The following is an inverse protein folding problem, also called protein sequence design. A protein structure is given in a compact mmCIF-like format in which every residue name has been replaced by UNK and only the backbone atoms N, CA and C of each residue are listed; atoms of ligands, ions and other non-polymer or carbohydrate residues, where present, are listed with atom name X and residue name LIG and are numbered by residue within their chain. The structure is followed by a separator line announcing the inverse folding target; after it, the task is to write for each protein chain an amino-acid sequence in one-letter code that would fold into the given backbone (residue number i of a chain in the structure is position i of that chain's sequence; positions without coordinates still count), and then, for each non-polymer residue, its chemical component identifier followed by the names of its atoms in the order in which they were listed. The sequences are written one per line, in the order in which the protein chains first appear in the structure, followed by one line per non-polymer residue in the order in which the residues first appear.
data_IF_023799540031
#
_entry.id   IF_023799540031
#
_cell.length_a   1.000
_cell.length_b   1.000
_cell.length_c   1.000
_cell.angle_alpha   90.00
_cell.angle_beta   90.00
_cell.angle_gamma   90.00
#
_symmetry.space_group_name_H-M   'P 1'
#
loop_
_entity.id
_entity.type
_entity.pdbx_description
1 polymer ?
#
# COMPACT_ATOMS: atom_id res chain seq x y z
N UNK A 1 -0.85 -32.50 8.69
CA UNK A 1 -1.07 -31.76 8.50
C UNK A 1 -0.94 -31.57 7.16
N UNK A 2 -1.64 -31.48 6.42
CA UNK A 2 -1.02 -31.17 4.59
C UNK A 2 -0.66 -29.55 4.31
N UNK A 3 0.57 -29.32 4.29
CA UNK A 3 1.07 -28.07 4.50
C UNK A 3 0.68 -27.53 3.08
N UNK A 4 0.32 -28.36 1.84
CA UNK A 4 0.29 -27.60 0.77
C UNK A 4 -1.33 -27.18 0.56
N UNK A 5 -1.97 -27.99 1.35
CA UNK A 5 -3.59 -27.97 2.11
C UNK A 5 -3.50 -25.88 2.81
N UNK A 6 -2.83 -25.65 3.42
CA UNK A 6 -2.41 -24.56 4.28
C UNK A 6 -1.97 -23.46 3.11
N UNK A 7 -1.26 -23.74 2.29
CA UNK A 7 -1.28 -22.68 0.96
C UNK A 7 -1.83 -22.26 0.13
N UNK A 8 -2.78 -23.09 0.00
CA UNK A 8 -4.26 -22.29 -1.40
C UNK A 8 -4.75 -21.34 -1.27
N UNK A 9 -4.99 -20.28 0.29
CA UNK A 9 -5.71 -19.71 0.36
C UNK A 9 -4.52 -18.43 -0.04
N UNK A 10 -2.82 -18.95 -0.26
CA UNK A 10 -2.19 -17.52 -0.23
C UNK A 10 -1.49 -18.01 -1.56
N UNK A 11 -2.30 -18.93 -2.13
CA UNK A 11 -1.80 -18.84 -3.81
C UNK A 11 -1.24 -17.08 -4.69
N UNK A 12 -2.74 -16.83 -4.63
CA UNK A 12 -2.57 -15.26 -5.10
C UNK A 12 -0.86 -14.45 -5.07
N UNK A 13 -0.85 -14.37 -3.60
CA UNK A 13 0.75 -13.59 -3.28
C UNK A 13 1.34 -14.18 -3.38
N UNK A 14 1.76 -15.54 -3.51
CA UNK A 14 2.85 -16.31 -4.21
C UNK A 14 2.97 -16.00 -5.67
N UNK A 15 1.86 -16.38 -6.65
CA UNK A 15 1.93 -15.82 -7.81
C UNK A 15 2.51 -14.54 -7.83
N UNK A 16 2.17 -13.51 -7.49
CA UNK A 16 2.41 -12.18 -8.19
C UNK A 16 4.55 -12.05 -7.55
N UNK A 17 4.46 -12.53 -5.89
CA UNK A 17 5.81 -12.56 -5.80
C UNK A 17 6.73 -13.45 -6.49
N UNK A 18 6.20 -14.33 -7.30
CA UNK A 18 7.18 -14.91 -7.97
C UNK A 18 7.56 -14.12 -9.55
N UNK A 19 6.23 -13.91 -9.80
CA UNK A 19 6.14 -12.61 -10.96
C UNK A 19 6.98 -12.10 -11.19
N UNK A 20 7.08 -10.87 -9.64
CA UNK A 20 7.62 -9.62 -9.52
C UNK A 20 9.46 -10.62 -9.70
N UNK A 21 9.77 -11.20 -9.02
CA UNK A 21 11.13 -11.72 -9.27
C UNK A 21 11.38 -12.44 -10.51
N UNK A 22 10.84 -13.17 -11.28
CA UNK A 22 10.64 -13.81 -12.71
C UNK A 22 10.79 -11.97 -13.09
N UNK A 23 10.13 -11.37 -13.47
CA UNK A 23 10.29 -9.65 -14.13
C UNK A 23 11.47 -9.02 -13.29
N UNK A 24 12.41 -9.31 -12.55
CA UNK A 24 13.04 -8.73 -11.62
C UNK A 24 14.47 -9.76 -12.52
N UNK A 25 14.40 -10.56 -13.33
CA UNK A 25 15.18 -11.82 -13.15
C UNK A 25 15.78 -11.31 -14.95
N UNK A 26 14.01 -11.55 -15.55
CA UNK A 26 14.31 -10.95 -16.45
C UNK A 26 14.84 -9.56 -17.49
N UNK A 27 14.73 -8.75 -16.36
CA UNK A 27 15.36 -7.49 -16.80
C UNK A 27 16.55 -7.70 -16.56
N UNK A 28 17.19 -8.27 -15.84
CA UNK A 28 18.56 -8.46 -15.43
C UNK A 28 19.43 -9.15 -16.11
N UNK A 29 18.67 -10.41 -16.79
CA UNK A 29 19.16 -11.39 -17.60
C UNK A 29 19.33 -11.23 -19.44
N UNK A 30 18.14 -10.30 -19.20
CA UNK A 30 18.07 -10.08 -20.94
C UNK A 30 19.11 -8.75 -21.12
N UNK A 31 19.78 -8.69 -22.27
CA UNK A 31 20.53 -7.83 -22.98
C UNK A 31 19.64 -5.98 -22.63
N UNK A 32 19.97 -5.37 -21.64
CA UNK A 32 19.53 -4.15 -21.88
C UNK A 32 20.34 -3.06 -22.47
N UNK A 33 19.94 -2.90 -24.05
CA UNK A 33 20.27 -2.10 -24.82
C UNK A 33 20.58 -0.51 -24.41
N UNK A 34 21.21 0.48 -24.19
CA UNK A 34 21.20 2.27 -23.45
C UNK A 34 19.25 2.24 -24.44
N UNK A 35 18.71 3.15 -23.50
CA UNK A 35 17.95 3.81 -23.39
C UNK A 35 17.73 4.53 -24.56
N UNK A 36 18.14 4.56 -25.80
CA UNK A 36 18.29 5.14 -26.80
C UNK A 36 17.51 4.60 -27.99
N UNK A 37 17.49 3.16 -28.06
CA UNK A 37 16.96 2.33 -28.78
C UNK A 37 15.72 2.54 -28.88
N UNK A 38 14.51 2.69 -29.12
CA UNK A 38 13.11 2.03 -29.09
C UNK A 38 12.39 0.47 -29.04
N UNK A 39 13.46 -0.09 -29.04
CA UNK A 39 13.22 -1.79 -28.93
C UNK A 39 13.88 -2.36 -28.42
N UNK A 40 13.93 -1.30 -26.61
CA UNK A 40 14.96 -2.41 -25.17
C UNK A 40 14.04 -4.33 -25.40
N UNK A 41 14.98 -4.93 -25.59
CA UNK A 41 13.95 -6.47 -26.29
C UNK A 41 13.71 -6.58 -23.97
N UNK A 42 14.47 -6.31 -23.07
CA UNK A 42 14.55 -7.31 -21.90
C UNK A 42 13.12 -6.60 -21.17
N UNK A 43 13.37 -4.43 -21.46
CA UNK A 43 12.22 -4.23 -20.90
C UNK A 43 11.06 -4.52 -21.06
N UNK A 44 10.53 -4.98 -22.68
CA UNK A 44 9.55 -4.96 -23.14
C UNK A 44 9.06 -6.29 -22.67
N UNK A 45 9.98 -7.39 -22.40
CA UNK A 45 9.64 -8.56 -21.98
C UNK A 45 9.09 -8.70 -20.77
N UNK A 46 10.05 -8.13 -19.70
CA UNK A 46 9.91 -7.55 -18.25
C UNK A 46 7.93 -6.72 -18.03
N UNK A 47 7.50 -6.14 -18.96
CA UNK A 47 6.72 -5.76 -19.34
C UNK A 47 5.07 -6.65 -19.35
N UNK A 48 5.39 -7.70 -20.49
CA UNK A 48 4.58 -8.07 -20.87
C UNK A 48 4.51 -9.47 -19.42
N UNK A 49 5.61 -9.99 -19.00
CA UNK A 49 5.38 -10.49 -18.19
C UNK A 49 4.69 -10.24 -17.00
N UNK A 50 4.89 -8.37 -16.21
CA UNK A 50 4.38 -8.45 -15.25
C UNK A 50 2.98 -8.22 -15.79
N UNK A 51 2.25 -8.02 -16.64
CA UNK A 51 0.64 -8.04 -17.10
C UNK A 51 0.51 -9.36 -16.90
N UNK A 52 1.54 -10.38 -18.17
CA UNK A 52 0.69 -11.83 -17.82
C UNK A 52 0.67 -12.27 -16.19
N UNK A 53 1.88 -12.04 -15.36
CA UNK A 53 1.55 -12.47 -13.74
C UNK A 53 0.54 -11.84 -13.36
N UNK A 54 0.07 -10.71 -13.80
CA UNK A 54 -0.76 -9.72 -13.01
C UNK A 54 -2.31 -10.54 -13.28
N UNK A 55 -2.19 -10.71 -14.21
CA UNK A 55 -3.70 -11.03 -15.19
C UNK A 55 -3.88 -12.64 -14.78
N UNK A 56 -2.84 -13.77 -14.49
CA UNK A 56 -3.19 -15.00 -14.07
C UNK A 56 -3.09 -14.56 -12.48
N UNK A 57 -2.85 -13.75 -11.77
CA UNK A 57 -2.98 -13.40 -9.86
C UNK A 57 -4.43 -13.27 -9.90
N UNK A 58 -4.66 -12.77 -10.79
CA UNK A 58 -6.34 -11.84 -10.97
C UNK A 58 -7.18 -12.86 -11.14
N UNK A 59 -6.99 -14.02 -12.01
CA UNK A 59 -7.87 -14.62 -12.38
C UNK A 59 -7.52 -16.03 -11.39
N UNK A 60 -6.76 -16.30 -10.21
CA UNK A 60 -6.84 -16.75 -9.08
C UNK A 60 -7.57 -16.53 -8.37
N UNK A 61 -7.44 -14.83 -7.85
CA UNK A 61 -8.22 -14.46 -6.77
C UNK A 61 -10.21 -14.98 -7.56
N UNK A 62 -10.48 -14.42 -8.73
CA UNK A 62 -11.68 -14.58 -9.14
C UNK A 62 -11.84 -16.29 -8.96
N UNK A 63 -11.15 -17.16 -9.20
CA UNK A 63 -11.71 -18.47 -9.44
C UNK A 63 -12.03 -19.12 -7.84
N UNK A 64 -11.20 -18.07 -7.34
CA UNK A 64 -11.21 -19.16 -5.49
C UNK A 64 -12.33 -18.88 -5.08
N UNK A 65 -12.36 -20.00 -4.06
CA UNK A 65 -14.86 -19.76 -3.33
C UNK A 65 -14.18 -19.06 -1.85
N UNK A 66 -14.91 -17.91 -2.18
CA UNK A 66 -14.63 -16.31 -0.86
C UNK A 66 -14.87 -17.54 0.57
N UNK A 67 -14.98 -18.60 0.71
CA UNK A 67 -14.80 -19.25 2.15
C UNK A 67 -13.79 -18.35 3.16
N UNK A 68 -14.56 -18.73 4.54
CA UNK A 68 -13.75 -18.07 5.72
C UNK A 68 -12.81 -18.82 5.62
N UNK A 69 -11.56 -19.10 5.14
CA UNK A 69 -10.59 -19.43 5.71
C UNK A 69 -9.25 -18.59 6.22
N UNK A 70 -8.68 -19.08 7.51
CA UNK A 70 -7.89 -18.62 8.17
C UNK A 70 -6.96 -20.15 8.08
N UNK A 71 -5.54 -19.32 7.74
CA UNK A 71 -4.50 -20.26 7.37
C UNK A 71 -3.48 -19.61 8.17
N UNK A 72 -2.52 -20.20 8.44
CA UNK A 72 -0.78 -19.84 8.88
C UNK A 72 -1.73 -19.37 10.43
N UNK A 73 -1.94 -20.18 11.36
CA UNK A 73 -1.97 -19.95 12.78
C UNK A 73 -3.00 -18.78 12.47
N UNK A 74 -3.88 -18.56 12.19
CA UNK A 74 -4.80 -17.22 12.22
C UNK A 74 -3.97 -15.90 11.84
N UNK A 75 -3.05 -15.99 11.23
CA UNK A 75 -1.94 -15.05 10.11
C UNK A 75 -2.51 -14.07 9.33
N UNK A 76 -3.13 -15.30 8.60
CA UNK A 76 -3.83 -14.61 7.17
C UNK A 76 -4.68 -15.29 7.13
N UNK A 77 -6.06 -14.11 6.69
CA UNK A 77 -7.13 -14.58 6.30
C UNK A 77 -7.46 -14.01 5.58
N UNK A 78 -8.41 -15.24 4.56
CA UNK A 78 -9.06 -15.17 3.36
C UNK A 78 -10.51 -14.86 3.17
N UNK A 79 -11.52 -13.83 2.98
CA UNK A 79 -12.75 -13.55 3.35
C UNK A 79 -12.98 -12.64 1.61
N UNK A 80 -14.17 -12.03 1.76
CA UNK A 80 -14.98 -11.48 1.20
C UNK A 80 -14.38 -10.07 0.88
N UNK A 81 -13.51 -9.13 1.69
CA UNK A 81 -13.26 -8.07 1.79
C UNK A 81 -11.95 -8.27 1.25
N UNK A 82 -10.67 -9.22 1.65
CA UNK A 82 -9.39 -9.89 1.09
C UNK A 82 -9.78 -9.93 0.08
N UNK A 83 -10.74 -10.60 -1.04
CA UNK A 83 -10.78 -10.83 -2.44
C UNK A 83 -11.47 -9.78 -3.23
N UNK A 84 -12.30 -8.54 -2.54
CA UNK A 84 -12.81 -7.41 -2.96
C UNK A 84 -11.25 -6.05 -3.41
N UNK A 85 -10.48 -6.44 -2.51
CA UNK A 85 -9.17 -5.30 -2.36
C UNK A 85 -8.22 -6.35 -3.09
N UNK A 86 -8.25 -7.44 -3.20
CA UNK A 86 -7.29 -8.25 -4.32
C UNK A 86 -7.32 -8.11 -5.26
N UNK A 87 -8.93 -8.03 -5.96
CA UNK A 87 -8.97 -7.91 -7.41
C UNK A 87 -9.46 -6.73 -7.58
N UNK A 88 -9.73 -5.29 -6.91
CA UNK A 88 -9.42 -4.37 -7.25
C UNK A 88 -7.51 -3.53 -7.22
N UNK A 89 -6.79 -4.24 -6.43
CA UNK A 89 -5.18 -3.80 -6.87
C UNK A 89 -5.13 -4.13 -7.98
N UNK A 90 -5.15 -5.40 -8.47
CA UNK A 90 -4.70 -6.02 -9.60
C UNK A 90 -5.14 -5.37 -10.60
N UNK A 91 -6.75 -5.09 -10.98
CA UNK A 91 -7.56 -4.62 -11.61
C UNK A 91 -6.82 -3.30 -12.23
N UNK A 92 -6.44 -2.64 -10.90
CA UNK A 92 -5.54 -1.35 -11.01
C UNK A 92 -4.69 -1.21 -11.32
N UNK A 93 -3.66 -2.53 -11.30
CA UNK A 93 -2.42 -2.70 -11.64
C UNK A 93 -2.66 -2.89 -13.12
N UNK A 94 -3.14 -3.74 -13.94
CA UNK A 94 -3.09 -3.81 -14.51
C UNK A 94 -3.38 -2.62 -15.89
N UNK A 95 -4.48 -1.83 -15.48
CA UNK A 95 -5.03 -1.08 -16.23
C UNK A 95 -3.98 0.24 -16.18
N UNK A 96 -3.18 0.32 -14.98
CA UNK A 96 -2.15 1.00 -14.81
C UNK A 96 -0.90 1.11 -15.39
N UNK A 97 -0.16 -0.38 -15.77
CA UNK A 97 1.01 -0.26 -16.61
C UNK A 97 0.16 -0.26 -17.76
N UNK A 98 -0.73 -0.80 -18.20
CA UNK A 98 -1.23 0.31 -20.44
C UNK A 98 -0.48 1.15 -19.98
N UNK A 99 -1.40 2.39 -19.06
CA UNK A 99 -1.53 3.09 -18.88
C UNK A 99 -0.44 3.80 -19.01
N UNK A 100 0.47 3.58 -18.12
CA UNK A 100 1.72 4.51 -17.91
C UNK A 100 2.81 4.29 -19.04
N UNK A 101 2.83 3.07 -19.06
CA UNK A 101 3.50 2.71 -20.07
C UNK A 101 4.68 3.55 -21.61
N UNK A 102 2.91 4.43 -22.26
CA UNK A 102 3.85 5.36 -23.19
C UNK A 102 4.50 6.18 -22.37
N UNK A 103 4.27 7.05 -21.54
CA UNK A 103 4.65 8.02 -19.94
C UNK A 103 6.37 8.27 -19.83
N UNK A 104 6.23 6.23 -19.61
CA UNK A 104 7.43 5.97 -19.05
C UNK A 104 8.75 6.15 -20.25
N UNK A 105 8.38 5.02 -21.61
CA UNK A 105 8.90 5.43 -22.39
C UNK A 105 9.46 6.41 -22.77
N UNK A 106 9.08 8.02 -22.74
CA UNK A 106 8.48 9.39 -23.36
C UNK A 106 9.90 9.86 -23.11
N UNK A 107 9.62 9.74 -21.37
CA UNK A 107 10.90 10.07 -20.31
C UNK A 107 12.24 9.59 -19.88
N UNK A 108 12.15 8.23 -20.46
CA UNK A 108 13.15 7.47 -20.65
C UNK A 108 13.58 6.86 -19.62
N UNK A 109 12.72 6.44 -18.50
CA UNK A 109 12.39 5.74 -17.21
C UNK A 109 11.45 4.17 -17.37
N UNK A 110 11.73 3.97 -18.54
CA UNK A 110 10.75 2.57 -18.63
C UNK A 110 12.17 1.54 -18.67
N UNK A 111 12.33 1.16 -17.12
CA UNK A 111 12.70 0.25 -16.64
C UNK A 111 12.40 -1.68 -16.16
N UNK A 112 12.44 -2.33 -15.98
CA UNK A 112 12.56 -3.14 -15.51
C UNK A 112 12.12 -3.36 -14.28
N UNK A 113 12.91 -2.61 -13.31
CA UNK A 113 12.70 -2.38 -11.96
C UNK A 113 11.47 -1.16 -11.39
N UNK A 114 10.72 -0.40 -12.31
CA UNK A 114 9.46 -0.14 -12.21
C UNK A 114 8.80 -1.05 -12.17
N UNK A 115 8.53 -2.06 -13.50
CA UNK A 115 7.33 -2.93 -13.03
C UNK A 115 7.60 -3.92 -11.89
N UNK A 116 8.82 -4.19 -11.34
CA UNK A 116 9.01 -5.16 -10.39
C UNK A 116 8.85 -4.70 -9.09
N UNK A 117 8.81 -3.20 -8.75
CA UNK A 117 8.36 -2.40 -7.53
C UNK A 117 7.01 -2.28 -7.70
N UNK A 118 6.04 -2.12 -8.74
CA UNK A 118 5.20 -2.47 -8.65
C UNK A 118 4.14 -3.43 -8.68
N UNK A 119 4.61 -4.56 -8.92
CA UNK A 119 4.23 -5.60 -8.60
C UNK A 119 4.45 -6.27 -7.01
N UNK A 120 5.63 -5.77 -6.53
CA UNK A 120 5.83 -5.72 -4.94
C UNK A 120 4.62 -4.82 -4.15
N UNK A 121 5.00 -3.53 -4.75
CA UNK A 121 3.97 -2.88 -4.10
C UNK A 121 2.36 -3.36 -3.96
N UNK A 122 2.00 -4.21 -5.03
CA UNK A 122 0.53 -4.67 -5.25
C UNK A 122 0.61 -5.93 -4.10
N UNK A 123 1.72 -6.61 -4.18
CA UNK A 123 1.89 -7.85 -2.90
C UNK A 123 1.72 -7.20 -1.54
N UNK A 124 1.95 -5.94 -1.71
CA UNK A 124 2.23 -5.40 -0.01
C UNK A 124 0.73 -4.86 0.25
N UNK A 125 -0.18 -4.68 -0.95
CA UNK A 125 -1.81 -4.58 -0.72
C UNK A 125 -2.43 -5.26 -0.53
N UNK A 126 -2.11 -6.71 -1.05
CA UNK A 126 -2.41 -8.43 -0.93
C UNK A 126 -2.20 -8.28 0.31
N UNK A 127 -0.93 -8.47 0.62
CA UNK A 127 -1.13 -8.89 2.44
C UNK A 127 -1.60 -8.40 3.48
N UNK A 128 -2.05 -6.82 3.19
CA UNK A 128 -2.48 -6.22 4.21
C UNK A 128 -3.56 -6.84 4.16
N UNK A 129 -4.71 -6.94 2.83
CA UNK A 129 -6.25 -7.22 2.86
C UNK A 129 -6.28 -8.42 3.13
N UNK A 130 -5.79 -9.35 3.40
CA UNK A 130 -5.23 -11.01 3.92
C UNK A 130 -4.63 -11.09 5.79
N UNK A 131 -4.48 -9.54 6.52
CA UNK A 131 -3.66 -9.71 6.92
C UNK A 131 -4.57 -10.17 8.54
N UNK A 132 -4.32 -11.33 9.03
CA UNK A 132 -5.33 -11.67 10.19
C UNK A 132 -4.17 -11.23 11.68
N UNK A 133 -3.06 -10.50 11.60
CA UNK A 133 -2.33 -10.46 12.86
C UNK A 133 -1.28 -8.63 12.47
N UNK A 134 -1.40 -8.40 13.56
CA UNK A 134 -0.16 -7.09 13.64
C UNK A 134 0.62 -7.30 12.47
N UNK A 135 1.60 -7.67 12.85
CA UNK A 135 2.93 -8.17 11.90
C UNK A 135 2.51 -8.32 10.54
N UNK A 136 1.54 -9.40 10.05
CA UNK A 136 1.43 -9.44 9.21
C UNK A 136 0.92 -8.05 8.28
N UNK A 137 0.26 -7.08 8.92
CA UNK A 137 -0.80 -6.43 8.65
C UNK A 137 0.54 -5.01 8.60
N UNK A 138 1.52 -4.87 9.16
CA UNK A 138 2.78 -4.15 9.09
C UNK A 138 3.76 -4.04 8.03
N UNK A 139 3.83 -6.03 7.54
CA UNK A 139 4.71 -5.98 6.99
C UNK A 139 4.20 -5.51 5.76
N UNK A 140 3.07 -5.79 5.14
CA UNK A 140 2.49 -5.56 4.28
C UNK A 140 2.18 -4.13 3.95
N UNK A 141 2.37 -2.92 4.68
CA UNK A 141 2.23 -1.09 4.82
C UNK A 141 3.75 -1.26 4.24
N UNK A 142 5.03 -1.87 5.09
CA UNK A 142 6.33 -1.32 4.74
C UNK A 142 6.79 -1.96 3.21
N UNK A 143 6.21 -2.71 3.03
CA UNK A 143 6.25 -3.36 1.82
C UNK A 143 6.02 -2.52 0.65
N UNK A 144 4.61 -1.65 0.92
CA UNK A 144 3.88 -1.19 -0.23
C UNK A 144 5.04 -0.06 -0.02
N UNK A 145 5.06 1.00 1.37
CA UNK A 145 5.67 2.05 1.45
C UNK A 145 7.43 2.04 0.60
N UNK A 146 7.99 0.71 1.14
CA UNK A 146 9.80 0.97 0.06
C UNK A 146 9.54 0.54 -1.41
N UNK A 147 8.54 0.25 -1.78
CA UNK A 147 8.61 -0.11 -3.13
C UNK A 147 8.06 1.64 -3.63
N UNK A 148 6.88 2.04 -3.19
CA UNK A 148 6.57 3.09 -3.73
C UNK A 148 7.90 4.63 -3.65
N UNK A 149 8.78 4.61 -2.64
CA UNK A 149 9.61 5.43 -2.28
C UNK A 149 10.47 5.17 -3.47
N UNK A 150 11.04 4.24 -3.79
CA UNK A 150 11.90 3.75 -5.18
C UNK A 150 11.13 4.02 -6.16
N UNK A 151 9.91 4.25 -6.63
CA UNK A 151 9.30 4.24 -7.64
C UNK A 151 9.01 5.83 -8.02
N UNK A 152 8.86 6.83 -6.66
CA UNK A 152 9.40 7.93 -6.72
C UNK A 152 10.62 8.46 -7.03
N UNK A 153 11.16 7.85 -6.29
CA UNK A 153 12.80 8.09 -6.53
C UNK A 153 13.41 7.60 -8.28
N UNK A 154 12.24 7.06 -9.40
CA UNK A 154 13.03 6.41 -10.21
C UNK A 154 13.50 7.03 -11.14
N UNK A 155 12.91 8.00 -11.50
CA UNK A 155 13.96 9.31 -12.21
C UNK A 155 15.60 9.70 -11.44
N UNK A 156 16.38 9.25 -11.68
CA UNK A 156 17.80 9.60 -10.88
C UNK A 156 18.29 11.23 -11.91
N UNK A 157 17.99 11.72 -12.35
CA UNK A 157 18.56 12.41 -13.18
C UNK A 157 17.45 13.83 -12.90
N UNK A 158 16.50 13.69 -12.35
CA UNK A 158 15.78 15.04 -11.80
C UNK A 158 15.68 15.05 -10.19
N UNK A 159 16.57 16.12 -9.92
CA UNK A 159 16.66 16.57 -8.06
C UNK A 159 15.06 16.33 -7.55
N UNK A 160 14.53 16.73 -8.44
CA UNK A 160 12.89 17.47 -8.15
C UNK A 160 12.63 15.84 -7.27
N UNK A 161 12.55 15.12 -8.15
CA UNK A 161 12.04 13.26 -8.03
C UNK A 161 12.55 12.76 -6.44
N UNK A 162 14.09 13.15 -6.53
CA UNK A 162 15.06 12.78 -5.28
C UNK A 162 14.01 13.68 -3.83
N UNK A 163 13.98 14.85 -4.46
CA UNK A 163 13.77 15.64 -2.87
C UNK A 163 12.57 14.93 -2.71
N UNK A 164 11.44 14.45 -3.36
CA UNK A 164 10.12 14.19 -2.91
C UNK A 164 9.89 12.95 -2.91
N UNK A 165 11.04 11.57 -2.96
CA UNK A 165 11.45 10.87 -2.37
C UNK A 165 11.86 11.07 -0.96
N UNK A 166 12.80 11.82 -0.87
CA UNK A 166 13.63 12.19 0.55
C UNK A 166 12.50 12.82 1.31
N UNK A 167 11.44 13.51 1.12
CA UNK A 167 10.45 14.11 1.87
C UNK A 167 9.17 12.71 2.64
N UNK A 168 8.72 12.13 1.03
CA UNK A 168 8.31 10.71 1.40
C UNK A 168 8.71 10.13 2.34
N UNK A 169 9.74 9.15 1.64
CA UNK A 169 10.81 8.36 2.96
C UNK A 169 10.71 8.98 4.07
N UNK A 170 11.28 9.89 4.54
CA UNK A 170 11.54 10.61 5.95
C UNK A 170 10.23 10.75 6.52
N UNK A 171 9.27 11.60 6.34
CA UNK A 171 7.82 11.47 6.83
C UNK A 171 7.11 10.32 7.58
N UNK A 172 6.95 9.04 6.21
CA UNK A 172 6.41 7.91 5.98
C UNK A 172 6.87 7.27 7.41
N UNK A 173 8.63 7.03 7.01
CA UNK A 173 9.59 6.44 8.07
C UNK A 173 9.02 7.03 9.68
N UNK A 174 8.60 8.50 9.96
CA UNK A 174 8.05 8.76 10.95
C UNK A 174 6.83 8.14 11.41
N UNK A 175 5.85 8.54 10.57
CA UNK A 175 4.20 7.55 10.34
C UNK A 175 4.09 6.17 10.84
N UNK A 176 5.17 5.42 9.98
CA UNK A 176 5.37 3.91 10.31
C UNK A 176 5.83 3.68 11.80
N UNK A 177 7.22 4.32 12.11
CA UNK A 177 7.35 4.61 13.34
C UNK A 177 6.41 4.34 14.23
N UNK A 178 5.12 5.59 14.48
CA UNK A 178 4.31 5.81 15.29
C UNK A 178 3.29 4.74 14.72
N UNK A 179 3.00 4.16 13.46
CA UNK A 179 2.13 3.13 13.39
C UNK A 179 2.67 2.12 14.56
N UNK A 180 3.40 1.30 14.25
CA UNK A 180 4.40 0.48 14.45
C UNK A 180 4.77 0.16 16.50
N UNK A 181 4.74 1.88 16.45
CA UNK A 181 4.69 1.81 18.16
C UNK A 181 3.47 1.90 18.69
N UNK A 182 2.31 2.35 18.42
CA UNK A 182 0.75 1.98 18.52
C UNK A 182 0.45 0.64 18.70
N UNK A 183 0.76 0.14 17.34
CA UNK A 183 0.69 -1.51 17.51
C UNK A 183 1.64 -2.35 18.71
N UNK A 184 3.15 -1.79 18.80
CA UNK A 184 3.34 -2.36 20.14
C UNK A 184 2.77 -2.66 21.61
N UNK A 185 2.47 -1.05 21.90
CA UNK A 185 1.00 -0.72 22.74
C UNK A 185 0.21 -1.64 23.26
N UNK A 186 -0.63 -2.05 22.35
CA UNK A 186 -1.34 -2.86 21.74
C UNK A 186 -1.18 -4.43 22.39
N UNK A 187 -0.02 -4.58 21.73
CA UNK A 187 0.23 -6.22 22.00
C UNK A 187 0.91 -6.17 23.36
N UNK A 188 1.12 -4.73 23.79
CA UNK A 188 1.45 -4.91 25.09
C UNK A 188 0.89 -4.97 26.28
N UNK A 189 -0.64 -4.28 26.13
CA UNK A 189 -1.60 -4.52 26.35
C UNK A 189 -2.74 -5.79 26.28
N UNK A 190 -2.70 -6.18 25.17
CA UNK A 190 -3.15 -7.73 25.21
C UNK A 190 -2.19 -9.28 25.24
N UNK A 191 -1.08 -8.95 25.14
CA UNK A 191 -0.52 -10.08 24.93
C UNK A 191 -0.07 -11.00 23.60
N UNK A 192 -1.19 -10.18 22.68
CA UNK A 192 -1.46 -11.06 21.48
C UNK A 192 -1.11 -10.41 20.08
N UNK A 193 -0.49 -11.14 19.13
CA UNK A 193 -0.97 -10.18 17.67
C UNK A 193 -1.79 -10.45 16.67
N UNK A 194 -2.59 -11.30 17.27
CA UNK A 194 -4.13 -11.46 16.87
C UNK A 194 -4.79 -9.99 16.45
N UNK A 195 -5.44 -10.23 15.52
CA UNK A 195 -6.44 -8.92 15.62
C UNK A 195 -7.40 -9.56 16.63
N UNK A 196 -7.85 -10.52 15.94
CA UNK A 196 -9.11 -11.18 16.68
C UNK A 196 -9.00 -10.95 18.53
N UNK A 197 -7.98 -11.15 18.90
CA UNK A 197 -7.55 -11.18 20.36
C UNK A 197 -7.69 -9.63 21.30
N UNK A 198 -7.36 -8.75 19.79
CA UNK A 198 -7.12 -7.23 20.28
C UNK A 198 -8.32 -6.41 21.18
N UNK A 199 -8.82 -7.51 22.59
CA UNK A 199 -9.73 -7.07 23.25
C UNK A 199 -9.23 -6.59 24.40
N UNK A 200 -9.94 -5.04 24.73
CA UNK A 200 -9.12 -4.20 25.91
C UNK A 200 -10.51 -3.88 26.38
N UNK A 201 -9.98 -4.35 28.09
CA UNK A 201 -10.61 -3.94 29.27
C UNK A 201 -10.74 -2.34 29.14
N UNK A 202 -11.62 -1.55 29.20
CA UNK A 202 -12.17 -0.37 29.45
C UNK A 202 -12.40 0.27 30.48
N UNK A 203 -13.00 -0.99 31.47
CA UNK A 203 -13.56 -0.43 32.43
C UNK A 203 -12.44 -0.15 33.85
N UNK A 204 -11.05 -0.22 33.56
CA UNK A 204 -10.17 -0.10 34.08
C UNK A 204 -9.14 1.07 33.74
N UNK A 205 -9.44 2.33 34.26
CA UNK A 205 -8.77 3.78 33.74
C UNK A 205 -7.29 3.57 33.25
N UNK A 206 -6.31 2.80 33.59
CA UNK A 206 -5.38 2.71 33.30
C UNK A 206 -4.68 2.28 32.01
N UNK A 207 -5.26 0.70 31.53
CA UNK A 207 -4.95 0.02 30.27
C UNK A 207 -5.94 1.16 29.62
N UNK A 208 -7.02 1.23 29.69
CA UNK A 208 -7.95 2.63 29.20
C UNK A 208 -7.01 3.83 28.39
N UNK A 209 -6.25 4.37 29.24
CA UNK A 209 -5.40 5.59 29.27
C UNK A 209 -4.51 5.11 28.10
N UNK A 210 -4.03 4.10 28.36
CA UNK A 210 -2.45 3.37 27.32
C UNK A 210 -3.59 3.19 25.95
N UNK A 211 -4.63 2.27 26.19
CA UNK A 211 -5.38 2.07 24.97
C UNK A 211 -5.61 3.77 23.64
N UNK A 212 -5.74 4.31 24.31
CA UNK A 212 -6.12 5.83 23.92
C UNK A 212 -5.27 6.28 23.11
N UNK A 213 -4.35 6.62 24.02
CA UNK A 213 -2.36 6.78 23.57
C UNK A 213 -2.28 5.81 22.19
N UNK A 214 -2.10 4.54 22.53
CA UNK A 214 -1.91 3.56 21.45
C UNK A 214 -2.55 3.82 19.75
N UNK A 215 -3.96 3.91 19.94
CA UNK A 215 -4.96 4.42 19.28
C UNK A 215 -4.44 5.55 18.40
N UNK A 216 -4.34 6.47 19.11
CA UNK A 216 -3.31 8.11 18.13
C UNK A 216 -2.08 7.93 17.60
N UNK A 217 -1.62 6.80 18.00
CA UNK A 217 -0.14 6.43 17.36
C UNK A 217 -0.66 6.08 16.05
N UNK A 218 -1.54 4.75 16.36
CA UNK A 218 -2.11 4.25 15.46
C UNK A 218 -2.92 5.03 14.04
N UNK A 219 -3.99 6.18 14.68
CA UNK A 219 -4.49 7.11 13.94
C UNK A 219 -3.40 7.76 13.14
N UNK A 220 -2.45 7.90 13.71
CA UNK A 220 -1.43 9.06 12.88
C UNK A 220 -0.89 8.13 11.42
N UNK A 221 -0.52 7.18 11.91
CA UNK A 221 -0.19 6.09 10.79
C UNK A 221 -1.00 6.01 9.03
N UNK A 222 -2.22 6.05 9.95
CA UNK A 222 -3.51 5.49 9.39
C UNK A 222 -3.84 7.07 8.44
N UNK A 223 -3.94 8.08 9.01
CA UNK A 223 -3.80 9.41 8.35
C UNK A 223 -2.86 9.87 7.42
N UNK A 224 -1.45 9.81 7.72
CA UNK A 224 -0.51 9.76 7.13
C UNK A 224 -0.88 8.49 5.84
N UNK A 225 -1.28 7.49 5.69
CA UNK A 225 -0.92 6.55 4.62
C UNK A 225 -2.50 6.76 3.73
N UNK A 226 -3.59 7.54 4.14
CA UNK A 226 -4.54 8.49 3.22
C UNK A 226 -4.38 9.72 2.89
N UNK A 227 -3.41 10.45 3.24
CA UNK A 227 -2.96 12.13 2.58
C UNK A 227 -3.91 13.08 4.13
N UNK A 228 -4.23 12.24 5.04
CA UNK A 228 -5.87 13.55 5.70
C UNK A 228 -4.81 14.93 6.36
N UNK A 229 -5.52 15.49 6.55
CA UNK A 229 -4.69 16.60 7.59
C UNK A 229 -4.79 16.51 8.81
N UNK A 230 -4.14 16.81 9.63
CA UNK A 230 -2.75 17.83 9.06
C UNK A 230 -1.56 16.56 8.62
N UNK A 231 -1.68 15.40 8.42
CA UNK A 231 -0.56 14.38 7.79
C UNK A 231 -0.57 14.53 6.23
N UNK A 232 -1.05 15.06 5.34
CA UNK A 232 -0.89 15.44 4.04
C UNK A 232 0.29 15.83 3.64
N UNK A 233 1.08 16.53 4.55
CA UNK A 233 2.04 17.78 3.80
C UNK A 233 3.08 17.11 2.97
N UNK A 234 2.92 15.35 3.22
CA UNK A 234 4.17 14.53 1.68
C UNK A 234 3.15 14.73 0.46
N UNK A 235 2.19 14.79 -0.15
CA UNK A 235 0.82 14.17 -0.75
C UNK A 235 1.43 15.18 -2.09
N UNK A 236 1.60 16.50 -1.86
CA UNK A 236 1.38 17.40 -3.01
C UNK A 236 3.15 17.65 -3.45
N UNK A 237 4.04 17.53 -2.69
CA UNK A 237 5.26 17.83 -3.43
C UNK A 237 5.61 16.22 -4.02
N UNK A 238 5.27 14.87 -3.60
CA UNK A 238 5.09 13.61 -4.17
C UNK A 238 4.44 13.65 -5.39
N UNK A 239 3.35 14.03 -5.40
CA UNK A 239 2.54 13.86 -7.00
C UNK A 239 3.49 15.13 -7.76
N UNK A 240 3.51 15.89 -6.97
CA UNK A 240 4.47 17.10 -8.55
C UNK A 240 5.78 16.57 -8.71
N UNK A 241 6.53 15.86 -7.77
CA UNK A 241 8.21 15.94 -8.02
C UNK A 241 8.46 14.70 -8.74
N UNK A 242 7.26 13.74 -8.14
CA UNK A 242 7.14 12.24 -8.89
C UNK A 242 6.83 12.20 -10.28
N UNK A 243 7.36 10.92 -10.45
CA UNK A 243 6.63 10.58 -12.33
C UNK A 243 5.14 10.50 -12.06
N UNK A 244 4.79 11.43 -13.44
CA UNK A 244 3.13 11.10 -13.08
C UNK A 244 2.67 9.33 -13.29
N UNK A 245 3.52 8.43 -13.57
CA UNK A 245 2.68 7.39 -13.57
C UNK A 245 2.52 6.93 -12.12
N UNK A 246 3.90 7.49 -11.39
CA UNK A 246 4.15 6.64 -9.84
C UNK A 246 2.53 7.63 -8.84
N UNK A 247 2.41 9.08 -9.38
CA UNK A 247 1.31 9.71 -9.12
C UNK A 247 0.24 8.71 -8.95
N UNK A 248 0.11 8.39 -10.35
CA UNK A 248 -1.64 7.50 -10.61
C UNK A 248 -1.61 6.12 -9.79
N UNK A 249 -0.22 5.60 -9.82
CA UNK A 249 0.10 4.23 -8.76
C UNK A 249 -0.60 4.40 -6.83
N UNK A 250 0.16 5.85 -6.82
CA UNK A 250 -0.16 6.22 -5.50
C UNK A 250 -1.85 6.60 -5.24
N UNK A 251 -2.11 7.44 -6.55
CA UNK A 251 -3.73 7.96 -5.75
C UNK A 251 -4.91 6.77 -6.14
N UNK A 252 -4.20 5.26 -6.83
CA UNK A 252 -5.01 3.97 -6.85
C UNK A 252 -4.77 3.17 -6.23
N UNK A 253 -3.85 2.43 -6.12
CA UNK A 253 -4.10 1.53 -5.54
C UNK A 253 -3.24 1.38 -3.74
N UNK A 254 -2.84 2.18 -3.71
CA UNK A 254 -1.86 3.08 -2.25
C UNK A 254 -2.96 2.91 -1.49
N UNK A 255 -4.34 3.79 -2.11
CA UNK A 255 -5.32 4.15 -1.36
C UNK A 255 -5.97 2.79 -0.70
N UNK A 256 -6.04 1.94 -2.05
CA UNK A 256 -6.87 0.77 -1.62
C UNK A 256 -6.45 -0.05 -0.09
N UNK A 257 -4.84 -0.15 -0.36
CA UNK A 257 -4.10 -0.21 1.17
C UNK A 257 -4.30 0.28 2.43
N UNK A 258 -4.72 1.66 2.14
CA UNK A 258 -5.31 2.65 2.99
C UNK A 258 -6.29 2.04 4.01
N UNK A 259 -7.35 1.63 2.93
CA UNK A 259 -8.60 0.93 2.70
C UNK A 259 -8.50 -0.06 3.99
N UNK A 260 -7.49 -1.35 3.62
CA UNK A 260 -7.20 -2.67 4.05
C UNK A 260 -6.70 -2.44 5.77
N UNK A 261 -6.11 -1.46 5.47
CA UNK A 261 -5.67 -1.16 7.06
C UNK A 261 -6.10 -0.93 7.68
N UNK A 262 -7.18 0.27 7.16
CA UNK A 262 -8.63 0.75 8.41
C UNK A 262 -9.34 -0.28 8.44
N UNK A 263 -9.79 -1.29 7.74
CA UNK A 263 -10.53 -2.37 7.85
C UNK A 263 -10.28 -3.51 8.73
N UNK A 264 -9.19 -3.65 8.66
CA UNK A 264 -8.33 -5.05 9.07
C UNK A 264 -8.05 -4.13 10.89
N UNK A 265 -7.42 -3.47 10.78
CA UNK A 265 -7.38 -2.92 12.17
C UNK A 265 -8.31 -2.17 12.69
N UNK A 266 -9.32 -1.54 12.55
CA UNK A 266 -9.86 -0.52 13.62
C UNK A 266 -11.40 -1.36 13.31
N UNK A 267 -11.69 -2.26 12.15
CA UNK A 267 -12.87 -2.99 12.54
C UNK A 267 -12.46 -4.09 12.52
N UNK A 268 -11.84 -4.98 12.19
CA UNK A 268 -11.54 -6.28 13.13
C UNK A 268 -10.91 -6.40 14.38
N UNK A 269 -10.05 -5.78 14.12
CA UNK A 269 -9.25 -5.37 15.54
C UNK A 269 -9.63 -4.43 16.58
N UNK A 270 -9.79 -3.32 16.67
CA UNK A 270 -9.56 -2.17 17.50
C UNK A 270 -11.59 -1.62 17.56
N UNK A 271 -12.46 -2.71 17.43
CA UNK A 271 -13.85 -2.51 17.28
C UNK A 271 -14.31 -1.87 19.06
N UNK A 272 -13.70 -2.18 19.95
CA UNK A 272 -14.09 -2.28 21.16
C UNK A 272 -13.42 -0.83 21.44
N UNK A 273 -12.90 -0.08 20.61
CA UNK A 273 -12.33 1.58 20.56
C UNK A 273 -13.17 2.14 19.58
N UNK A 274 -14.23 1.99 19.01
CA UNK A 274 -14.74 2.57 17.91
C UNK A 274 -15.33 3.93 17.83
N UNK A 275 -16.05 4.29 19.32
CA UNK A 275 -16.41 5.37 19.48
C UNK A 275 -14.95 6.63 19.40
N UNK A 276 -13.67 6.32 19.85
CA UNK A 276 -12.85 6.68 19.89
C UNK A 276 -12.05 7.46 18.54
N UNK A 277 -11.98 6.00 17.88
CA UNK A 277 -11.18 6.02 16.15
C UNK A 277 -12.38 6.70 15.38
N UNK A 278 -13.89 6.56 15.48
CA UNK A 278 -14.55 7.01 14.71
C UNK A 278 -14.67 8.81 14.87
N UNK A 279 -14.71 9.23 16.00
CA UNK A 279 -14.88 10.40 16.05
C UNK A 279 -13.44 11.41 15.40
N UNK A 280 -12.50 10.76 15.79
CA UNK A 280 -11.31 11.05 15.22
C UNK A 280 -11.15 11.29 13.48
N UNK A 281 -11.52 9.84 12.92
CA UNK A 281 -11.46 9.81 11.72
C UNK A 281 -12.19 10.82 10.88
N UNK A 282 -14.20 10.91 11.48
CA UNK A 282 -15.18 11.87 11.32
C UNK A 282 -14.07 13.24 11.43
N UNK A 283 -13.48 14.02 12.87
CA UNK A 283 -12.96 14.92 12.60
C UNK A 283 -11.76 15.30 11.45
N UNK A 284 -10.84 14.48 11.40
CA UNK A 284 -9.92 14.51 10.27
C UNK A 284 -10.40 14.51 8.92
N UNK A 285 -11.69 13.51 8.46
CA UNK A 285 -12.27 13.92 7.09
C UNK A 285 -13.02 15.69 6.70
N UNK A 286 -13.88 15.95 7.71
CA UNK A 286 -14.15 17.18 7.67
C UNK A 286 -12.82 18.57 7.34
N UNK A 287 -12.12 17.68 8.25
CA UNK A 287 -11.02 19.56 8.01
C UNK A 287 -10.25 18.52 7.00
N UNK A 288 -9.94 17.20 5.99
CA UNK A 288 -9.39 17.64 5.03
C UNK A 288 -10.20 18.12 3.86
N UNK A 289 -11.66 17.86 3.93
CA UNK A 289 -12.90 18.28 3.21
C UNK A 289 -12.89 19.89 2.98
N UNK A 290 -12.44 20.46 3.89
CA UNK A 290 -12.46 22.18 4.30
C UNK A 290 -10.83 22.69 3.20
N UNK A 291 -9.63 21.86 4.11
CA UNK A 291 -8.54 22.48 3.46
C UNK A 291 -8.26 21.91 1.93
N UNK A 292 -8.26 20.88 1.91
CA UNK A 292 -8.09 20.19 0.69
C UNK A 292 -8.75 20.94 -0.43
N UNK A 293 -9.92 21.21 -0.65
CA UNK A 293 -10.50 22.32 -1.56
C UNK A 293 -10.56 23.46 -1.28
N UNK A 294 -10.10 24.55 -0.47
CA UNK A 294 -9.14 25.81 -0.21
C UNK A 294 -8.09 26.11 -1.13
N UNK A 295 -7.09 25.12 -0.48
CA UNK A 295 -5.72 24.67 -0.90
C UNK A 295 -5.83 24.34 -2.70
N UNK A 296 -6.91 23.52 -3.08
CA UNK A 296 -7.04 23.26 -4.42
C UNK A 296 -7.12 24.75 -5.40
N UNK A 297 -8.39 25.45 -4.74
CA UNK A 297 -8.44 26.75 -5.70
C UNK A 297 -7.11 27.97 -5.74
N UNK A 298 -6.69 27.66 -5.11
CA UNK A 298 -5.06 28.53 -5.28
C UNK A 298 -4.08 27.52 -5.83
N UNK A 299 -4.60 25.97 -6.53
CA UNK A 299 -2.91 25.62 -7.24
C UNK A 299 -2.76 26.12 -8.59
N UNK A 300 -2.29 26.53 -8.70
CA UNK A 300 -1.75 26.60 -10.68
C UNK A 300 -1.35 25.08 -11.45
N UNK A 301 -0.02 24.18 -10.48
CA UNK A 301 0.09 22.96 -10.99
C UNK A 301 -1.02 21.96 -11.00
N UNK A 302 -1.49 21.18 -12.22
CA UNK A 302 -2.66 20.40 -12.37
C UNK A 302 -2.34 18.89 -11.61
N UNK A 303 -0.57 18.95 -11.12
CA UNK A 303 -0.40 17.60 -10.18
C UNK A 303 -1.00 17.74 -8.60
N UNK A 304 -0.20 19.28 -8.16
CA UNK A 304 -0.73 19.81 -7.01
C UNK A 304 -2.05 19.77 -6.87
N UNK A 305 -2.78 20.23 -7.34
CA UNK A 305 -4.60 20.30 -7.51
C UNK A 305 -4.85 19.15 -7.42
N UNK A 306 -4.37 18.19 -8.39
CA UNK A 306 -5.14 16.46 -8.69
C UNK A 306 -4.41 16.24 -7.06
N UNK A 307 -3.30 16.53 -6.71
CA UNK A 307 -3.27 15.74 -5.09
C UNK A 307 -3.75 16.60 -3.87
N UNK A 308 -4.23 17.55 -3.93
CA UNK A 308 -5.24 18.35 -2.92
C UNK A 308 -7.01 17.59 -3.25
N UNK A 309 -7.17 17.09 -4.26
CA UNK A 309 -8.69 16.47 -5.02
C UNK A 309 -8.42 15.02 -4.48
N UNK A 310 -7.50 14.48 -4.04
CA UNK A 310 -7.62 13.12 -3.89
C UNK A 310 -7.65 12.67 -2.18
#
# INVERSE_FOLDING_TARGET
MDTFGSMTPALPEIFIALSACIVLMAGVLLPTKPATTTANSGVSWAYNLAIAGSLLTLFTVVLSPALLDSTFFNHYRYDGLARLIKSLALGFLVLGLIYMRPYLRRHRIDCPEYYTLALFATLGVMIMASAGSLLILYLGVELLALCLYGMVAIDRQDDRAAEAAMKYFVLGAIASGALLYGMSMFYGLTGSLHLSELVIDLSDPAPANIAQLALAFVLVGIAFKLGAVPFHAWMPDVYQGGPTATALFISSIAKLAAFALLARLLLDGLFSLHSYWQTVLVGLGIVSLIYGNLLALRQIDIKRLLAFST
#
